data_IF_677516186790
#
_entry.id   IF_677516186790
#
_cell.length_a   1.000
_cell.length_b   1.000
_cell.length_c   1.000
_cell.angle_alpha   90.00
_cell.angle_beta   90.00
_cell.angle_gamma   90.00
#
_symmetry.space_group_name_H-M   'P 1'
#
loop_
_entity.id
_entity.type
_entity.pdbx_description
1 polymer ?
#
# COMPACT_ATOMS: atom_id res chain seq x y z
N UNK A 1 -6.67 8.53 5.10
CA UNK A 1 -5.84 9.98 4.32
C UNK A 1 -4.20 9.36 4.59
N UNK A 2 -3.60 10.29 3.17
CA UNK A 2 -2.47 9.40 3.52
C UNK A 2 -1.15 10.47 3.29
N UNK A 3 -0.14 10.04 3.36
CA UNK A 3 1.08 10.65 4.13
C UNK A 3 2.48 10.38 3.06
N UNK A 4 3.18 11.29 2.88
CA UNK A 4 4.49 10.65 2.22
C UNK A 4 5.49 11.44 3.10
N UNK A 5 6.54 10.53 3.70
CA UNK A 5 7.60 11.01 4.65
C UNK A 5 8.62 10.54 3.46
N UNK A 6 9.43 11.43 3.06
CA UNK A 6 11.14 11.09 2.38
C UNK A 6 12.32 11.04 3.65
N UNK A 7 13.29 10.35 3.78
CA UNK A 7 14.30 10.02 4.49
C UNK A 7 15.55 9.82 3.73
N UNK A 8 17.04 10.28 4.41
CA UNK A 8 17.52 9.95 3.73
C UNK A 8 18.30 8.82 4.56
N UNK A 9 19.30 7.93 3.81
CA UNK A 9 19.91 6.36 4.87
C UNK A 9 20.48 6.80 5.54
N UNK A 10 21.49 8.66 5.46
CA UNK A 10 22.40 8.49 6.11
C UNK A 10 21.69 9.54 7.32
N UNK A 11 20.88 9.61 7.56
CA UNK A 11 19.67 10.82 8.56
C UNK A 11 18.65 10.46 8.10
N UNK A 12 18.38 9.35 9.90
CA UNK A 12 17.12 9.10 9.70
C UNK A 12 15.86 10.33 10.60
N UNK A 13 16.52 10.74 11.27
CA UNK A 13 15.85 11.85 11.97
C UNK A 13 15.10 13.25 11.63
N UNK A 14 15.76 13.33 10.57
CA UNK A 14 15.55 14.54 9.33
C UNK A 14 15.00 14.21 8.19
N UNK A 15 13.59 14.33 8.22
CA UNK A 15 13.07 14.69 6.63
C UNK A 15 13.15 15.04 5.89
N UNK A 16 13.65 14.97 4.03
CA UNK A 16 13.98 15.50 3.78
C UNK A 16 13.28 15.95 2.89
N UNK A 17 11.99 15.87 2.51
CA UNK A 17 10.48 15.98 2.16
C UNK A 17 9.30 15.35 3.09
N UNK A 18 8.10 16.21 2.95
CA UNK A 18 7.10 15.41 3.78
C UNK A 18 5.75 16.50 2.71
N UNK A 19 4.69 15.22 2.41
CA UNK A 19 3.38 16.24 2.25
C UNK A 19 2.11 15.48 2.38
N UNK A 20 0.98 15.52 2.68
CA UNK A 20 -0.44 14.87 3.10
C UNK A 20 -0.88 15.13 1.77
N UNK A 21 -0.71 15.77 0.61
CA UNK A 21 -1.21 16.15 -0.85
C UNK A 21 -1.18 15.32 -1.44
N UNK A 22 -2.43 14.14 -2.14
CA UNK A 22 -2.23 13.04 -3.04
C UNK A 22 -1.97 12.90 -4.14
N UNK A 23 -1.99 14.44 -5.17
CA UNK A 23 -1.31 14.68 -6.29
C UNK A 23 0.43 15.12 -6.36
N UNK A 24 0.66 15.25 -4.95
CA UNK A 24 2.08 15.08 -4.92
C UNK A 24 2.80 14.54 -4.34
N UNK A 25 2.05 13.42 -3.53
CA UNK A 25 2.76 11.80 -3.32
C UNK A 25 2.48 10.97 -4.59
N UNK A 26 1.83 11.36 -5.15
CA UNK A 26 1.22 10.74 -6.64
C UNK A 26 2.84 10.85 -7.47
N UNK A 27 2.64 12.12 -7.35
CA UNK A 27 3.78 12.74 -8.24
C UNK A 27 5.24 12.17 -8.11
N UNK A 28 5.56 11.95 -6.35
CA UNK A 28 6.68 11.82 -5.80
C UNK A 28 7.05 10.27 -6.44
N UNK A 29 5.80 9.49 -5.54
CA UNK A 29 5.85 7.99 -6.15
C UNK A 29 5.50 7.80 -7.46
N UNK A 30 5.49 8.37 -8.31
CA UNK A 30 5.88 8.00 -10.12
C UNK A 30 6.74 8.49 -10.45
N UNK A 31 7.85 9.24 -9.75
CA UNK A 31 8.91 9.68 -10.44
C UNK A 31 9.75 8.65 -10.39
N UNK A 32 9.56 7.62 -9.10
CA UNK A 32 10.46 6.65 -8.86
C UNK A 32 10.08 4.91 -9.38
N UNK A 33 9.07 5.25 -10.18
CA UNK A 33 8.42 4.25 -10.80
C UNK A 33 7.77 3.63 -9.66
N UNK A 34 6.90 3.90 -8.94
CA UNK A 34 6.09 3.88 -7.57
C UNK A 34 4.37 4.35 -8.27
N UNK A 35 3.73 3.10 -8.70
CA UNK A 35 2.18 3.31 -9.19
C UNK A 35 1.80 3.71 -7.67
N UNK A 36 0.52 5.21 -7.56
CA UNK A 36 0.23 5.67 -6.37
C UNK A 36 -1.46 5.86 -6.77
N UNK A 37 -2.65 5.01 -6.25
CA UNK A 37 -3.69 5.74 -6.96
C UNK A 37 -4.96 5.63 -5.81
N UNK A 38 -5.58 6.38 -5.65
CA UNK A 38 -7.29 6.11 -5.06
C UNK A 38 -8.40 5.61 -5.76
N UNK A 39 -8.41 4.60 -5.27
CA UNK A 39 -9.82 3.99 -5.79
C UNK A 39 -11.30 3.78 -4.85
N UNK A 40 -12.18 4.21 -5.21
CA UNK A 40 -13.58 4.20 -4.32
C UNK A 40 -13.70 2.73 -4.64
N UNK A 41 -14.97 2.27 -3.33
CA UNK A 41 -15.69 1.01 -3.76
C UNK A 41 -16.92 1.67 -4.36
N UNK A 42 -17.47 0.72 -4.64
CA UNK A 42 -18.83 1.00 -5.80
C UNK A 42 -20.23 0.76 -4.35
N UNK A 43 -19.63 0.06 -3.64
CA UNK A 43 -20.62 0.48 -2.51
C UNK A 43 -20.42 0.74 -1.12
N UNK A 44 -20.98 0.74 -0.01
CA UNK A 44 -20.75 0.64 1.23
C UNK A 44 -20.57 -0.14 1.61
N UNK A 45 -19.08 -1.30 1.92
CA UNK A 45 -18.81 -1.71 2.65
C UNK A 45 -19.13 -2.25 3.69
N UNK A 46 -19.61 -1.61 4.84
CA UNK A 46 -20.07 -1.76 6.41
C UNK A 46 -19.30 -1.79 6.78
N UNK A 47 -19.20 -2.43 8.46
CA UNK A 47 -18.37 -3.01 9.34
C UNK A 47 -18.06 -4.02 9.44
N UNK A 48 -16.74 -4.77 8.99
CA UNK A 48 -16.08 -6.11 8.86
C UNK A 48 -16.66 -6.71 7.38
N UNK A 49 -16.14 -6.48 6.49
CA UNK A 49 -16.94 -6.40 4.82
C UNK A 49 -15.62 -8.25 5.02
N UNK A 50 -16.25 -9.15 4.27
CA UNK A 50 -15.76 -10.09 3.92
C UNK A 50 -14.71 -9.85 3.23
N UNK A 51 -13.95 -10.78 2.53
CA UNK A 51 -13.15 -10.53 2.02
C UNK A 51 -13.52 -10.77 0.15
N UNK A 52 -14.70 -11.68 -0.02
CA UNK A 52 -15.61 -11.75 -0.98
C UNK A 52 -16.37 -10.46 -1.36
N UNK A 53 -16.81 -9.26 -0.08
CA UNK A 53 -17.64 -8.66 -0.59
C UNK A 53 -16.70 -7.33 -1.39
N UNK A 54 -15.61 -7.40 -0.66
CA UNK A 54 -14.86 -6.22 -0.86
C UNK A 54 -14.06 -6.79 -2.35
N UNK A 55 -13.65 -7.77 -2.93
CA UNK A 55 -13.15 -8.52 -4.36
C UNK A 55 -14.42 -7.73 -4.72
N UNK A 56 -15.82 -8.18 -4.97
CA UNK A 56 -16.74 -7.68 -5.50
C UNK A 56 -17.15 -6.66 -5.47
N UNK A 57 -16.72 -5.35 -4.99
CA UNK A 57 -16.60 -3.80 -4.99
C UNK A 57 -15.68 -3.30 -6.11
N UNK A 58 -14.44 -3.93 -5.46
CA UNK A 58 -13.31 -3.44 -6.37
C UNK A 58 -13.42 -4.02 -7.80
N UNK A 59 -14.20 -4.85 -8.21
CA UNK A 59 -14.17 -6.04 -9.23
C UNK A 59 -13.78 -5.17 -10.43
N UNK A 60 -14.48 -4.04 -10.78
CA UNK A 60 -13.87 -3.03 -11.78
C UNK A 60 -12.69 -2.40 -12.21
N UNK A 61 -11.95 -2.54 -10.93
CA UNK A 61 -11.05 -1.85 -11.02
C UNK A 61 -9.52 -3.11 -11.13
N UNK A 62 -9.88 -4.12 -10.41
CA UNK A 62 -8.88 -5.40 -10.31
C UNK A 62 -9.17 -5.66 -11.90
N UNK A 63 -10.26 -6.33 -12.30
CA UNK A 63 -10.14 -6.41 -14.17
C UNK A 63 -9.44 -5.37 -14.81
N UNK A 64 -9.57 -4.06 -14.14
CA UNK A 64 -8.63 -3.24 -14.93
C UNK A 64 -7.14 -3.43 -15.33
N UNK A 65 -7.07 -3.68 -13.47
CA UNK A 65 -5.47 -3.84 -13.46
C UNK A 65 -5.03 -5.36 -14.42
N UNK A 66 -5.71 -6.30 -14.17
CA UNK A 66 -5.24 -7.49 -14.89
C UNK A 66 -5.36 -7.61 -16.25
N UNK A 67 -6.28 -6.51 -16.91
CA UNK A 67 -6.44 -6.68 -18.12
C UNK A 67 -4.79 -5.46 -18.88
N UNK A 68 -4.55 -4.97 -17.99
CA UNK A 68 -3.14 -3.53 -18.36
C UNK A 68 -1.61 -4.67 -17.81
N UNK A 69 -2.01 -5.29 -16.35
CA UNK A 69 -0.31 -5.89 -16.27
C UNK A 69 -0.71 -7.73 -15.89
N UNK A 70 -1.59 -7.91 -16.44
CA UNK A 70 -1.73 -9.63 -16.54
C UNK A 70 -1.74 -10.14 -15.07
N UNK A 71 -2.33 -9.95 -14.30
CA UNK A 71 -2.14 -10.00 -12.71
C UNK A 71 -3.19 -11.68 -13.11
N UNK A 72 -2.47 -12.57 -12.24
CA UNK A 72 -2.94 -13.75 -12.09
C UNK A 72 -3.48 -14.10 -10.71
N UNK A 73 -3.50 -13.88 -9.65
CA UNK A 73 -4.20 -13.79 -8.21
C UNK A 73 -4.15 -12.44 -7.45
N UNK A 74 -5.24 -12.26 -6.75
CA UNK A 74 -5.26 -11.30 -6.03
C UNK A 74 -5.98 -11.92 -4.76
N UNK A 75 -5.30 -11.41 -3.01
CA UNK A 75 -6.47 -12.10 -1.89
C UNK A 75 -6.28 -10.81 -1.50
N UNK A 76 -7.42 -10.81 -0.45
CA UNK A 76 -7.51 -9.42 0.46
C UNK A 76 -7.43 -9.94 1.87
N UNK A 77 -6.26 -9.40 2.22
CA UNK A 77 -5.89 -9.95 3.92
C UNK A 77 -6.43 -9.12 4.73
N UNK A 78 -6.74 -9.36 5.67
CA UNK A 78 -7.17 -8.30 7.51
C UNK A 78 -6.89 -8.92 8.82
N UNK A 79 -5.76 -7.46 8.77
CA UNK A 79 -5.04 -8.02 10.11
C UNK A 79 -5.66 -6.93 11.31
N UNK A 80 -6.56 -7.61 11.88
CA UNK A 80 -7.23 -7.08 13.37
C UNK A 80 -5.83 -6.88 14.17
N UNK A 81 -6.39 -6.76 15.53
CA UNK A 81 -5.23 -6.43 16.72
C UNK A 81 -5.88 -7.42 17.55
N UNK A 82 -6.77 -8.27 17.37
CA UNK A 82 -7.39 -9.74 17.91
C UNK A 82 -6.91 -10.61 17.53
N UNK A 83 -5.96 -10.74 16.07
CA UNK A 83 -5.17 -11.58 15.07
C UNK A 83 -4.06 -12.16 16.47
N UNK A 84 -4.52 -13.70 16.59
CA UNK A 84 -3.09 -14.13 17.13
C UNK A 84 -2.27 -14.74 16.44
N UNK A 85 -1.88 -14.34 15.41
CA UNK A 85 -0.48 -14.80 14.69
C UNK A 85 -0.03 -12.93 14.23
N UNK A 86 -0.59 -11.79 14.55
CA UNK A 86 -0.15 -10.63 14.43
C UNK A 86 0.82 -10.13 14.24
N UNK A 87 1.67 -10.99 15.38
CA UNK A 87 3.43 -10.72 15.78
C UNK A 87 4.06 -11.56 14.61
N UNK A 88 3.77 -12.32 14.29
CA UNK A 88 4.53 -13.12 13.25
C UNK A 88 4.25 -13.00 12.33
N UNK A 89 2.96 -12.75 11.98
CA UNK A 89 3.07 -11.78 10.57
C UNK A 89 3.71 -10.41 10.69
N UNK A 90 3.75 -9.41 11.51
CA UNK A 90 4.65 -8.33 11.40
C UNK A 90 5.75 -8.38 11.56
N UNK A 91 6.22 -9.51 12.12
CA UNK A 91 7.72 -10.10 12.00
C UNK A 91 8.18 -10.39 10.76
N UNK A 92 7.28 -11.25 9.56
CA UNK A 92 7.80 -11.85 8.39
C UNK A 92 8.10 -10.27 7.17
N UNK A 93 6.51 -9.35 8.10
CA UNK A 93 6.76 -7.98 6.89
C UNK A 93 7.77 -6.68 7.34
N UNK A 94 8.67 -7.15 8.77
CA UNK A 94 9.70 -6.35 9.06
C UNK A 94 11.28 -6.48 7.82
N UNK A 95 11.24 -7.54 8.09
CA UNK A 95 12.41 -7.72 6.88
C UNK A 95 12.45 -7.38 5.87
N UNK A 96 12.97 -6.33 4.92
CA UNK A 96 13.15 -6.11 3.78
C UNK A 96 13.51 -7.12 3.14
N UNK A 97 12.81 -7.34 1.79
CA UNK A 97 13.01 -7.90 1.16
C UNK A 97 12.54 -7.51 -0.31
N UNK A 98 12.82 -7.78 -1.71
CA UNK A 98 12.68 -7.79 -2.79
C UNK A 98 12.02 -8.57 -3.44
N UNK A 99 10.71 -8.45 -4.62
CA UNK A 99 9.77 -9.59 -4.90
C UNK A 99 10.40 -9.58 -6.54
N UNK A 100 10.63 -9.97 -7.34
CA UNK A 100 10.81 -10.24 -8.91
C UNK A 100 9.44 -9.52 -9.74
N UNK A 101 8.33 -9.90 -9.01
CA UNK A 101 7.23 -9.39 -9.41
C UNK A 101 6.64 -8.19 -9.23
N UNK A 102 6.10 -7.05 -9.62
CA UNK A 102 5.25 -6.21 -8.93
C UNK A 102 4.10 -6.61 -7.66
N UNK A 103 4.86 -5.92 -6.73
CA UNK A 103 3.80 -6.17 -5.33
C UNK A 103 2.94 -4.77 -5.83
N UNK A 104 1.51 -5.42 -6.00
CA UNK A 104 0.35 -4.03 -5.50
C UNK A 104 -0.77 -4.62 -4.52
N UNK A 105 -0.61 -3.47 -3.48
CA UNK A 105 -1.40 -3.72 -2.31
C UNK A 105 -2.20 -2.27 -2.45
N UNK A 106 -3.61 -3.11 -1.87
CA UNK A 106 -4.77 -1.76 -1.77
C UNK A 106 -5.57 -1.94 -0.56
N UNK A 107 -5.80 -0.89 -0.20
CA UNK A 107 -6.15 -0.79 1.26
C UNK A 107 -7.33 -0.06 1.20
N UNK A 108 -8.41 -0.76 1.81
CA UNK A 108 -10.02 -0.93 2.42
C UNK A 108 -9.89 -0.12 3.44
N UNK A 109 -9.60 -0.65 4.29
CA UNK A 109 -9.77 -0.25 5.77
C UNK A 109 -8.97 -0.19 6.68
N UNK A 110 -8.66 0.51 7.71
CA UNK A 110 -7.37 1.11 8.65
C UNK A 110 -6.50 2.01 8.05
N UNK A 111 -5.33 2.13 8.86
CA UNK A 111 -4.06 2.48 7.99
C UNK A 111 -2.72 1.53 8.05
N UNK A 112 -1.69 1.61 7.19
CA UNK A 112 -0.59 0.78 6.47
C UNK A 112 0.59 1.85 6.90
N UNK A 113 1.73 1.62 6.88
CA UNK A 113 2.76 2.11 6.63
C UNK A 113 3.65 1.29 5.61
N UNK A 114 4.11 1.68 4.69
CA UNK A 114 4.90 1.43 3.87
C UNK A 114 7.03 1.74 3.71
N UNK A 115 7.97 1.42 3.91
CA UNK A 115 9.02 1.86 3.96
C UNK A 115 9.51 1.41 2.30
N UNK A 116 10.15 2.34 1.37
CA UNK A 116 10.31 1.75 0.13
C UNK A 116 11.65 2.42 0.38
N UNK A 117 12.70 1.40 0.18
CA UNK A 117 14.23 1.85 -0.02
C UNK A 117 14.42 2.19 -1.37
N UNK A 118 14.98 2.45 -1.55
CA UNK A 118 14.91 3.25 -3.38
C UNK A 118 16.42 4.49 -3.23
N UNK A 119 18.05 3.46 -3.68
CA UNK A 119 19.16 4.15 -3.43
C UNK A 119 19.34 4.36 -2.25
N UNK A 120 20.05 6.03 -2.08
CA UNK A 120 20.33 6.28 -0.76
C UNK A 120 18.64 6.98 -0.03
N UNK A 121 17.42 6.89 -0.42
CA UNK A 121 16.74 7.21 0.01
C UNK A 121 15.28 6.32 0.38
N UNK A 122 14.66 6.34 1.28
CA UNK A 122 13.85 5.74 1.83
C UNK A 122 12.24 6.34 2.66
N UNK A 123 11.55 6.04 1.38
CA UNK A 123 9.87 6.70 1.17
C UNK A 123 9.09 6.20 2.17
N UNK A 124 8.87 7.02 3.09
CA UNK A 124 7.52 5.94 4.17
C UNK A 124 6.27 6.49 3.67
N UNK A 125 5.60 5.87 2.84
CA UNK A 125 4.15 5.95 2.78
C UNK A 125 3.36 5.74 3.64
N UNK A 126 2.38 6.26 4.36
CA UNK A 126 0.84 6.28 5.19
C UNK A 126 0.01 6.13 4.59
N UNK A 127 -0.74 5.28 4.39
CA UNK A 127 -1.82 5.15 3.53
C UNK A 127 -3.04 4.72 4.96
#
# INVERSE_FOLDING_TARGET
MSALTLYSVNDPHQHLWHSTDADEIARQLNAKGVRFERWAADRDLGRDPTPDAVIDAYQHAIDKLVAEKGYQSWDVISLRADNPQKEALRAKFLNEHTHGEDEVRFFVEGAGLFCLHIGDEVYQVLV
#
